data_IF_440738095898
#
_entry.id   IF_440738095898
#
_cell.length_a   1.000
_cell.length_b   1.000
_cell.length_c   1.000
_cell.angle_alpha   90.00
_cell.angle_beta   90.00
_cell.angle_gamma   90.00
#
_symmetry.space_group_name_H-M   'P 1'
#
loop_
_entity.id
_entity.type
_entity.pdbx_description
1 polymer ?
#
# COMPACT_ATOMS: atom_id res chain seq x y z
N UNK A 1 23.33 -13.93 -1.30
CA UNK A 1 21.94 -13.18 -1.94
C UNK A 1 20.86 -13.21 -0.66
N UNK A 2 19.97 -12.05 -0.85
CA UNK A 2 18.38 -12.09 -0.50
C UNK A 2 17.32 -11.97 -1.35
N UNK A 3 16.12 -12.21 -0.86
CA UNK A 3 15.39 -11.93 -1.40
C UNK A 3 14.30 -10.91 -0.78
N UNK A 4 13.65 -9.67 -1.29
CA UNK A 4 13.38 -8.63 -0.73
C UNK A 4 11.63 -8.51 -1.31
N UNK A 5 10.56 -8.54 -0.02
CA UNK A 5 9.43 -7.89 -0.38
C UNK A 5 9.08 -7.04 0.05
N UNK A 6 8.19 -5.95 -0.86
CA UNK A 6 8.13 -4.48 -0.21
C UNK A 6 6.14 -4.94 -0.05
N UNK A 7 6.19 -4.78 1.12
CA UNK A 7 4.64 -4.92 2.21
C UNK A 7 3.79 -3.77 1.45
N UNK A 8 2.66 -4.15 0.94
CA UNK A 8 1.73 -3.27 0.21
C UNK A 8 2.17 -2.83 -0.78
N UNK A 9 3.09 -2.98 -1.31
CA UNK A 9 3.19 -2.96 -2.57
C UNK A 9 3.36 -3.09 -3.94
N UNK A 10 3.24 -2.66 -5.14
CA UNK A 10 3.75 -2.94 -6.92
C UNK A 10 4.28 -2.63 -7.31
N UNK A 11 5.22 -3.31 -7.99
CA UNK A 11 5.98 -2.65 -8.84
C UNK A 11 5.38 -2.26 -9.82
N UNK A 12 6.17 -0.43 -10.55
CA UNK A 12 5.14 0.37 -11.65
C UNK A 12 6.05 -0.20 -12.66
N UNK A 13 6.49 -0.90 -13.99
CA UNK A 13 7.37 -1.34 -14.30
C UNK A 13 7.85 0.16 -15.50
N UNK A 14 6.71 1.03 -15.61
CA UNK A 14 6.92 2.57 -16.20
C UNK A 14 8.31 3.22 -15.49
N UNK A 15 7.84 3.31 -13.96
CA UNK A 15 8.92 3.79 -12.90
C UNK A 15 10.48 3.21 -12.73
N UNK A 16 10.12 1.84 -12.78
CA UNK A 16 10.57 0.85 -13.13
C UNK A 16 11.88 1.31 -14.20
N UNK A 17 11.44 1.30 -15.08
CA UNK A 17 12.90 1.53 -16.23
C UNK A 17 13.61 3.05 -16.10
N UNK A 18 12.77 4.14 -15.75
CA UNK A 18 12.98 5.04 -15.47
C UNK A 18 13.68 5.35 -14.18
N UNK A 19 13.94 4.88 -13.34
CA UNK A 19 14.96 4.42 -12.66
C UNK A 19 16.17 4.20 -12.99
N UNK A 20 16.44 3.19 -13.97
CA UNK A 20 17.37 2.79 -14.13
C UNK A 20 18.00 0.93 -14.67
N UNK A 21 16.38 0.58 -14.24
CA UNK A 21 16.34 -1.24 -14.45
C UNK A 21 16.58 -1.51 -15.64
N UNK A 22 17.08 -2.57 -16.18
CA UNK A 22 17.76 -2.96 -17.59
C UNK A 22 16.62 -4.28 -17.72
N UNK A 23 15.76 -4.84 -18.90
CA UNK A 23 15.81 -5.64 -19.01
C UNK A 23 17.45 -7.35 -19.20
N UNK A 24 17.14 -8.26 -18.80
CA UNK A 24 18.44 -8.94 -18.64
C UNK A 24 17.34 -10.47 -18.95
N UNK A 25 18.28 -11.76 -19.05
CA UNK A 25 17.84 -12.84 -19.40
C UNK A 25 16.22 -13.50 -18.88
N UNK A 26 15.81 -13.75 -19.43
CA UNK A 26 14.35 -15.06 -19.01
C UNK A 26 13.26 -13.27 -17.97
N UNK A 27 13.25 -12.51 -18.89
CA UNK A 27 12.32 -11.89 -18.58
C UNK A 27 12.43 -10.76 -17.11
N UNK A 28 13.21 -10.85 -16.98
CA UNK A 28 14.28 -10.24 -15.81
C UNK A 28 14.22 -8.87 -15.33
N UNK A 29 14.49 -8.24 -14.81
CA UNK A 29 15.09 -6.53 -14.73
C UNK A 29 16.19 -6.32 -13.55
N UNK A 30 17.13 -5.66 -13.86
CA UNK A 30 18.58 -5.58 -13.54
C UNK A 30 18.71 -4.30 -13.31
N UNK A 31 19.37 -3.94 -11.73
CA UNK A 31 19.96 -2.86 -11.46
C UNK A 31 21.30 -2.71 -10.65
N UNK A 32 21.90 -1.81 -10.98
CA UNK A 32 23.62 -2.15 -10.37
C UNK A 32 24.04 -0.69 -9.84
N UNK A 33 24.68 -0.53 -8.57
CA UNK A 33 24.92 0.52 -7.95
C UNK A 33 26.28 0.62 -7.49
N UNK A 34 27.02 1.10 -6.96
CA UNK A 34 28.20 1.17 -5.97
C UNK A 34 27.97 1.68 -4.98
N UNK A 35 28.19 1.34 -3.24
CA UNK A 35 27.85 1.74 -2.62
C UNK A 35 29.03 2.10 -1.67
N UNK A 36 29.14 2.71 -0.26
CA UNK A 36 30.51 2.82 0.03
C UNK A 36 31.65 3.37 -0.48
N UNK A 37 31.85 4.49 -1.32
CA UNK A 37 32.11 5.10 -2.24
C UNK A 37 33.16 4.15 -3.26
N UNK A 38 32.56 3.08 -3.43
CA UNK A 38 32.87 2.12 -4.59
C UNK A 38 33.19 0.47 -3.79
N UNK A 39 33.60 0.76 -2.78
CA UNK A 39 33.80 -0.49 -1.83
C UNK A 39 33.25 -1.71 -2.19
N UNK A 40 31.84 -1.49 -2.17
CA UNK A 40 30.89 -2.06 -3.02
C UNK A 40 29.94 -2.57 -4.04
N UNK A 41 29.88 -3.29 -4.94
CA UNK A 41 29.05 -3.17 -6.11
C UNK A 41 27.36 -3.56 -5.09
N UNK A 42 26.08 -3.18 -5.71
CA UNK A 42 24.63 -3.91 -5.20
C UNK A 42 24.16 -3.97 -6.53
N UNK A 43 23.84 -5.27 -6.67
CA UNK A 43 23.46 -6.03 -7.37
C UNK A 43 21.90 -6.09 -7.23
N UNK A 44 20.65 -5.80 -8.06
CA UNK A 44 19.27 -5.90 -7.88
C UNK A 44 18.78 -6.68 -8.86
N UNK A 45 17.91 -7.67 -8.90
CA UNK A 45 17.47 -8.39 -9.97
C UNK A 45 15.56 -8.89 -9.32
N UNK A 46 15.10 -7.74 -10.05
CA UNK A 46 13.49 -7.99 -10.26
C UNK A 46 12.76 -9.26 -10.56
N UNK A 47 12.38 -10.32 -10.27
CA UNK A 47 11.53 -11.23 -10.79
C UNK A 47 9.95 -10.37 -10.16
N UNK A 48 9.28 -10.56 -11.19
CA UNK A 48 8.09 -9.81 -10.80
C UNK A 48 7.21 -10.67 -9.96
N UNK A 49 7.46 -11.76 -10.25
CA UNK A 49 6.48 -12.92 -9.25
C UNK A 49 7.20 -13.26 -7.84
N UNK A 50 8.35 -13.65 -7.87
CA UNK A 50 9.31 -13.88 -6.66
C UNK A 50 9.80 -12.86 -6.01
N UNK A 51 9.75 -11.34 -6.50
CA UNK A 51 10.20 -9.92 -5.21
C UNK A 51 11.56 -9.96 -6.30
N UNK A 52 12.54 -8.75 -5.36
CA UNK A 52 13.99 -8.64 -5.35
C UNK A 52 14.81 -8.94 -4.56
N UNK A 53 15.94 -9.53 -5.41
CA UNK A 53 16.50 -10.12 -5.11
C UNK A 53 17.92 -9.34 -5.12
N UNK A 54 18.58 -9.81 -4.12
CA UNK A 54 19.90 -8.72 -3.81
C UNK A 54 21.15 -9.18 -3.52
N UNK A 55 22.05 -8.96 -4.15
CA UNK A 55 23.56 -9.46 -4.21
C UNK A 55 24.66 -7.92 -3.69
N UNK A 56 25.14 -8.47 -2.41
CA UNK A 56 26.57 -7.42 -2.56
C UNK A 56 27.48 -8.28 -2.52
N UNK A 57 28.81 -7.73 -3.61
CA UNK A 57 29.93 -8.02 -4.11
C UNK A 57 30.91 -7.01 -3.69
N UNK A 58 32.05 -7.28 -3.22
CA UNK A 58 33.14 -6.88 -2.34
C UNK A 58 34.01 -6.42 -4.00
N UNK A 59 34.21 -5.43 -4.51
CA UNK A 59 34.64 -4.95 -5.72
C UNK A 59 36.46 -5.57 -5.60
N UNK A 60 37.02 -5.13 -4.76
CA UNK A 60 38.44 -6.00 -5.16
C UNK A 60 38.57 -7.10 -4.85
N UNK A 61 37.97 -7.90 -4.27
CA UNK A 61 37.80 -9.56 -4.22
C UNK A 61 37.10 -10.05 -5.38
N UNK A 62 35.89 -9.13 -5.93
CA UNK A 62 35.06 -9.78 -6.45
C UNK A 62 34.45 -11.12 -5.36
N UNK A 63 33.69 -11.46 -4.46
CA UNK A 63 33.76 -11.90 -3.71
C UNK A 63 32.05 -11.44 -3.01
N UNK A 64 31.05 -12.13 -2.79
CA UNK A 64 30.08 -11.73 -2.03
C UNK A 64 29.97 -11.40 -0.73
N UNK A 65 29.82 -10.57 -0.32
CA UNK A 65 29.53 -10.09 0.64
C UNK A 65 28.10 -10.13 1.69
N UNK A 66 28.30 -10.77 2.73
CA UNK A 66 27.00 -11.38 3.53
C UNK A 66 26.38 -11.14 4.60
N UNK A 67 27.58 -10.55 5.58
CA UNK A 67 27.86 -9.97 6.98
C UNK A 67 26.48 -8.94 6.96
N UNK A 68 26.23 -7.88 6.05
CA UNK A 68 25.13 -6.79 6.11
C UNK A 68 23.50 -8.03 6.04
N UNK A 69 23.84 -9.19 6.16
CA UNK A 69 21.89 -9.52 6.44
C UNK A 69 22.24 -10.95 7.73
N UNK A 70 23.44 -10.69 8.41
CA UNK A 70 23.36 -11.54 9.51
C UNK A 70 22.91 -10.22 11.01
N UNK A 71 21.91 -10.79 11.38
CA UNK A 71 21.04 -10.19 12.20
C UNK A 71 22.32 -9.82 13.82
N UNK A 72 23.60 -10.77 13.59
CA UNK A 72 24.44 -10.68 14.69
C UNK A 72 25.87 -9.99 14.54
N UNK A 73 25.83 -9.61 13.15
CA UNK A 73 27.09 -8.99 12.79
C UNK A 73 27.29 -7.53 13.46
N UNK A 74 28.40 -7.04 14.41
CA UNK A 74 28.34 -6.11 15.21
C UNK A 74 29.22 -5.31 14.91
N UNK A 75 29.28 -4.05 14.46
CA UNK A 75 30.90 -3.39 14.01
C UNK A 75 29.86 -1.76 13.29
N UNK A 76 30.76 -0.86 13.70
CA UNK A 76 30.70 0.29 13.01
C UNK A 76 30.85 0.35 11.30
N UNK A 77 31.68 -0.57 10.44
CA UNK A 77 31.49 -0.91 9.57
C UNK A 77 30.89 -1.60 8.62
N UNK A 78 29.93 -2.52 9.32
CA UNK A 78 28.87 -3.32 8.80
C UNK A 78 27.61 -2.87 9.38
N UNK A 79 27.79 -1.82 10.11
CA UNK A 79 26.47 -0.90 10.37
C UNK A 79 26.15 0.40 9.29
N UNK A 80 27.60 0.48 9.09
CA UNK A 80 27.44 1.74 7.26
C UNK A 80 27.47 0.74 6.06
N UNK A 81 27.64 0.00 5.65
CA UNK A 81 26.74 -0.80 4.91
C UNK A 81 25.80 -1.71 5.21
N UNK A 82 24.90 -1.48 6.29
CA UNK A 82 23.77 -1.82 5.90
C UNK A 82 22.86 -1.07 5.88
N UNK A 83 23.48 0.46 6.21
CA UNK A 83 22.64 1.71 6.32
C UNK A 83 22.48 2.32 4.38
N UNK A 84 23.77 1.89 3.94
CA UNK A 84 23.52 1.78 2.61
C UNK A 84 23.19 1.48 1.81
N UNK A 85 23.09 0.19 2.25
CA UNK A 85 22.28 -0.65 1.68
C UNK A 85 20.87 -0.86 1.41
N UNK A 86 19.98 -0.44 3.12
CA UNK A 86 19.13 -0.21 3.39
C UNK A 86 18.45 1.42 2.14
N UNK A 87 19.25 2.38 1.75
CA UNK A 87 19.26 3.44 1.31
C UNK A 87 19.00 3.08 0.23
N UNK A 88 19.48 2.64 -0.74
CA UNK A 88 19.28 2.16 -1.97
C UNK A 88 17.98 1.23 -2.30
N UNK A 89 17.85 0.16 -1.20
CA UNK A 89 16.31 -0.24 -1.23
C UNK A 89 15.21 0.70 -0.92
N UNK A 90 15.29 1.74 0.14
CA UNK A 90 13.99 2.36 0.28
C UNK A 90 14.06 3.50 -0.86
N UNK A 91 15.14 3.73 -1.75
CA UNK A 91 15.08 4.79 -2.77
C UNK A 91 13.82 3.83 -4.18
N UNK A 92 14.37 2.33 -3.97
CA UNK A 92 13.66 1.89 -5.16
C UNK A 92 12.32 1.48 -4.61
N UNK A 93 12.11 1.48 -3.65
CA UNK A 93 10.91 1.11 -2.54
C UNK A 93 9.68 2.44 -3.23
N UNK A 94 10.39 3.43 -2.84
CA UNK A 94 9.55 5.00 -3.48
C UNK A 94 9.93 5.10 -4.50
N UNK A 95 10.70 4.91 -5.37
CA UNK A 95 10.63 5.34 -6.80
C UNK A 95 10.24 4.58 -7.67
N UNK A 96 10.28 3.06 -7.58
CA UNK A 96 9.92 2.06 -8.44
C UNK A 96 8.25 1.34 -8.00
N UNK A 97 7.74 1.74 -7.02
CA UNK A 97 6.76 0.64 -6.63
C UNK A 97 5.47 1.95 -6.17
N UNK A 98 4.05 1.23 -6.71
CA UNK A 98 2.97 2.39 -6.15
C UNK A 98 2.28 1.30 -4.86
N UNK A 99 1.83 1.83 -3.97
CA UNK A 99 0.55 0.99 -3.09
C UNK A 99 -0.39 0.43 -3.45
N UNK A 100 -0.12 -0.73 -3.19
CA UNK A 100 -0.96 -1.69 -3.09
C UNK A 100 -1.47 -2.69 -1.87
N UNK A 101 -2.23 -1.65 -1.10
CA UNK A 101 -2.92 -2.29 -0.13
C UNK A 101 -4.46 -3.21 0.15
N UNK A 102 -4.95 -2.41 -0.71
CA UNK A 102 -6.45 -3.06 -1.38
C UNK A 102 -6.23 -4.08 -2.14
N UNK A 103 -5.96 -5.29 -2.18
CA UNK A 103 -5.98 -6.47 -2.77
C UNK A 103 -7.10 -7.30 -2.96
N UNK A 104 -8.38 -7.13 -2.49
CA UNK A 104 -9.32 -8.14 -2.93
C UNK A 104 -10.21 -7.48 -4.17
N UNK A 105 -10.99 -8.28 -5.27
CA UNK A 105 -11.59 -8.21 -5.60
C UNK A 105 -12.59 -6.91 -5.97
N UNK A 106 -13.10 -7.14 -4.49
CA UNK A 106 -14.36 -5.85 -4.16
C UNK A 106 -13.73 -4.47 -4.13
N UNK A 107 -13.06 -4.49 -3.51
CA UNK A 107 -11.77 -3.41 -3.14
C UNK A 107 -11.40 -3.02 -4.97
N UNK A 108 -11.12 -3.59 -5.48
CA UNK A 108 -9.67 -3.52 -6.72
C UNK A 108 -11.58 -2.35 -7.47
N UNK A 109 -12.14 -3.35 -7.59
CA UNK A 109 -13.35 -3.32 -8.30
C UNK A 109 -13.85 -1.73 -7.89
N UNK A 110 -14.43 -1.42 -7.09
CA UNK A 110 -14.52 -0.22 -5.89
C UNK A 110 -13.87 0.81 -6.54
N UNK A 111 -12.36 0.86 -6.47
CA UNK A 111 -11.45 1.57 -6.79
C UNK A 111 -11.15 2.08 -8.59
N UNK A 112 -11.56 1.03 -9.06
CA UNK A 112 -12.04 1.30 -10.51
C UNK A 112 -12.64 2.51 -10.64
N UNK A 113 -14.41 1.74 -10.10
CA UNK A 113 -15.42 2.44 -10.23
C UNK A 113 -15.70 3.55 -10.16
N UNK A 114 -14.45 4.04 -9.21
CA UNK A 114 -14.68 5.41 -8.53
C UNK A 114 -13.80 5.96 -9.45
N UNK A 115 -12.64 5.77 -9.96
CA UNK A 115 -11.67 6.58 -10.94
C UNK A 115 -12.11 6.50 -12.21
N UNK A 116 -13.30 5.64 -12.81
CA UNK A 116 -14.14 5.44 -14.13
C UNK A 116 -15.01 6.59 -14.19
N UNK A 117 -15.58 6.54 -13.01
CA UNK A 117 -17.45 7.63 -12.79
C UNK A 117 -16.60 8.90 -12.39
N UNK A 118 -15.47 9.32 -11.31
CA UNK A 118 -15.23 10.54 -11.11
C UNK A 118 -13.72 10.92 -11.27
N UNK A 119 -12.67 10.37 -11.83
CA UNK A 119 -11.42 10.44 -12.04
C UNK A 119 -10.36 10.49 -10.70
N UNK A 120 -10.94 10.57 -9.75
CA UNK A 120 -10.63 10.36 -8.41
C UNK A 120 -9.47 9.02 -8.29
N UNK A 121 -8.72 9.37 -7.74
CA UNK A 121 -7.66 8.09 -7.25
C UNK A 121 -7.35 8.33 -5.58
N UNK A 122 -7.09 7.77 -4.96
CA UNK A 122 -6.63 7.18 -3.35
C UNK A 122 -5.16 7.87 -3.01
N UNK A 123 -5.58 8.89 -2.44
CA UNK A 123 -4.37 9.31 -1.49
C UNK A 123 -3.74 8.90 -0.01
N UNK A 124 -2.70 8.73 0.37
CA UNK A 124 -2.56 8.00 1.13
C UNK A 124 -1.77 8.88 2.09
N UNK A 125 -2.00 9.91 2.75
CA UNK A 125 -2.36 11.10 4.02
C UNK A 125 -0.93 10.16 5.33
N UNK A 126 -1.39 9.32 5.70
CA UNK A 126 -0.87 8.67 6.81
C UNK A 126 0.64 7.65 6.95
N UNK A 127 1.98 8.26 7.13
CA UNK A 127 3.12 7.41 7.11
C UNK A 127 3.07 6.52 8.44
N UNK A 128 2.49 6.89 9.45
CA UNK A 128 1.96 5.67 10.61
C UNK A 128 1.29 4.90 9.99
N UNK A 129 0.15 4.88 9.31
CA UNK A 129 -0.92 4.34 8.74
C UNK A 129 -1.14 3.91 6.97
N UNK A 130 -0.55 3.29 6.58
CA UNK A 130 0.29 3.61 5.43
C UNK A 130 -1.10 2.64 4.33
N UNK A 131 -1.53 1.97 4.98
CA UNK A 131 -2.99 1.32 4.73
C UNK A 131 -4.25 1.70 4.84
N UNK A 132 -4.23 3.34 4.96
CA UNK A 132 -5.26 3.71 5.13
C UNK A 132 -5.36 4.77 3.92
N UNK A 133 -6.21 5.50 3.34
CA UNK A 133 -6.63 6.06 1.92
C UNK A 133 -7.60 6.64 1.90
N UNK A 134 -8.29 7.99 1.31
CA UNK A 134 -8.86 8.48 0.97
C UNK A 134 -9.10 9.19 -0.49
N UNK A 135 -10.53 9.05 -0.32
CA UNK A 135 -10.58 10.04 -1.67
C UNK A 135 -10.86 11.64 -1.81
N UNK A 136 -10.63 12.23 -2.54
CA UNK A 136 -10.95 13.77 -2.57
C UNK A 136 -12.01 13.87 -3.51
N UNK A 137 -12.85 14.76 -3.44
CA UNK A 137 -14.23 15.20 -4.41
C UNK A 137 -12.90 17.21 -4.99
N UNK A 138 -12.91 16.53 -6.39
CA UNK A 138 -11.84 17.63 -6.80
C UNK A 138 -12.30 19.08 -6.83
N UNK A 139 -13.69 19.70 -7.00
CA UNK A 139 -14.46 20.81 -6.93
C UNK A 139 -14.39 21.48 -5.69
N UNK A 140 -14.54 20.63 -4.20
CA UNK A 140 -15.04 21.16 -2.90
C UNK A 140 -14.11 20.67 -2.36
N UNK A 141 -12.50 19.81 -2.61
CA UNK A 141 -11.31 19.42 -1.88
C UNK A 141 -12.25 18.95 -0.54
N UNK A 142 -12.77 18.12 -0.46
CA UNK A 142 -13.49 17.26 0.86
C UNK A 142 -13.29 16.14 0.40
N UNK A 143 -13.16 15.11 1.54
CA UNK A 143 -12.97 13.91 1.85
C UNK A 143 -14.79 13.32 1.35
N UNK A 144 -15.02 12.25 0.50
CA UNK A 144 -16.46 11.62 0.13
C UNK A 144 -15.81 10.22 0.82
N UNK A 145 -15.04 9.38 0.94
CA UNK A 145 -14.29 8.30 1.10
C UNK A 145 -13.40 8.18 1.68
N UNK A 146 -13.40 7.42 2.50
CA UNK A 146 -11.95 6.54 3.11
C UNK A 146 -12.01 5.15 3.21
N UNK A 147 -11.02 4.48 2.72
CA UNK A 147 -10.64 3.00 3.02
C UNK A 147 -9.73 3.19 3.82
N UNK A 148 -9.87 2.30 4.90
CA UNK A 148 -9.43 1.67 6.40
C UNK A 148 -9.55 0.70 6.67
N UNK A 149 -8.15 0.55 6.41
CA UNK A 149 -7.46 -1.62 7.11
C UNK A 149 -7.74 -1.68 8.78
N UNK A 150 -8.45 -2.50 8.92
CA UNK A 150 -9.02 -2.76 10.94
C UNK A 150 -9.06 -3.90 10.68
N UNK A 151 -8.83 -4.28 12.51
CA UNK A 151 -9.66 -5.66 12.95
C UNK A 151 -10.31 -5.30 13.38
N UNK A 152 -11.10 -6.55 13.19
CA UNK A 152 -12.53 -6.96 13.54
C UNK A 152 -13.23 -6.95 14.77
N UNK A 153 -12.23 -6.79 15.83
CA UNK A 153 -12.51 -6.67 17.16
C UNK A 153 -12.52 -4.89 17.37
N UNK A 154 -12.06 -4.21 16.50
CA UNK A 154 -12.31 -2.85 17.25
C UNK A 154 -13.42 -2.11 16.42
N UNK A 155 -14.21 -3.28 15.44
CA UNK A 155 -15.55 -2.71 14.78
C UNK A 155 -16.64 -3.53 15.61
N UNK A 156 -16.52 -4.39 16.57
CA UNK A 156 -17.05 -4.93 17.52
C UNK A 156 -17.74 -5.86 16.71
N UNK A 157 -17.20 -6.45 16.17
CA UNK A 157 -17.83 -7.88 15.18
C UNK A 157 -17.22 -9.10 15.54
N UNK A 158 -18.19 -9.99 15.94
CA UNK A 158 -18.22 -10.95 16.28
C UNK A 158 -17.21 -12.14 15.92
N UNK A 159 -16.74 -13.18 16.83
CA UNK A 159 -15.75 -14.08 15.97
C UNK A 159 -14.20 -13.67 16.23
N UNK A 160 -13.15 -14.60 15.43
CA UNK A 160 -12.18 -14.29 15.54
C UNK A 160 -11.82 -13.26 14.95
N UNK A 161 -10.37 -12.54 15.74
CA UNK A 161 -9.70 -11.20 15.37
C UNK A 161 -8.97 -11.78 13.90
N UNK A 162 -9.79 -10.89 12.90
CA UNK A 162 -8.84 -10.68 11.37
C UNK A 162 -9.00 -9.19 10.90
N UNK A 163 -7.71 -9.14 10.05
CA UNK A 163 -8.02 -7.54 9.51
C UNK A 163 -8.84 -7.43 8.28
N UNK A 164 -9.46 -6.96 8.15
CA UNK A 164 -10.64 -6.48 7.34
C UNK A 164 -10.34 -4.58 6.61
N UNK A 165 -10.95 -4.51 5.58
CA UNK A 165 -11.27 -3.00 4.97
C UNK A 165 -12.21 -3.03 4.98
N UNK A 166 -12.68 -1.68 6.12
CA UNK A 166 -14.32 -0.71 5.80
C UNK A 166 -14.09 0.32 4.74
N UNK A 167 -15.30 0.60 4.12
CA UNK A 167 -15.03 1.98 3.20
C UNK A 167 -16.02 2.73 4.50
N UNK A 168 -15.49 3.82 4.84
CA UNK A 168 -15.98 5.10 5.14
C UNK A 168 -16.71 5.94 4.23
N UNK A 169 -18.10 6.33 4.47
CA UNK A 169 -19.10 7.57 3.47
C UNK A 169 -19.84 8.29 4.69
N UNK A 170 -20.02 9.41 3.59
CA UNK A 170 -20.63 10.24 4.45
C UNK A 170 -22.76 9.74 4.09
N UNK A 171 -23.38 10.14 5.38
CA UNK A 171 -24.45 10.10 5.36
C UNK A 171 -25.52 11.14 6.68
N UNK A 172 -26.44 11.73 5.78
CA UNK A 172 -27.14 12.56 6.74
C UNK A 172 -27.57 11.83 7.87
N UNK A 173 -27.53 12.48 9.19
CA UNK A 173 -27.89 12.07 10.59
C UNK A 173 -29.21 10.69 10.35
N UNK A 174 -30.34 11.43 9.84
CA UNK A 174 -31.55 10.62 9.78
C UNK A 174 -31.18 9.26 8.89
N UNK A 175 -30.67 9.09 7.95
CA UNK A 175 -30.77 7.89 7.34
C UNK A 175 -29.58 6.97 7.85
N UNK A 176 -28.94 7.61 8.88
CA UNK A 176 -28.00 6.38 9.35
C UNK A 176 -28.71 5.45 10.65
N UNK A 177 -29.90 6.02 11.07
CA UNK A 177 -30.36 5.27 12.23
C UNK A 177 -31.37 4.19 11.79
N UNK A 178 -31.81 3.91 10.06
CA UNK A 178 -31.83 2.97 9.64
C UNK A 178 -30.75 1.88 8.98
N UNK A 179 -29.91 3.07 8.48
CA UNK A 179 -29.15 2.14 7.78
C UNK A 179 -28.12 1.38 8.19
N UNK A 180 -27.63 1.45 9.98
CA UNK A 180 -26.66 0.91 10.44
C UNK A 180 -27.12 -0.61 11.25
N UNK A 181 -26.71 -1.81 10.77
CA UNK A 181 -27.25 -2.83 11.40
C UNK A 181 -26.25 -3.81 12.28
N UNK A 182 -25.19 -3.29 12.20
CA UNK A 182 -23.82 -3.33 13.41
C UNK A 182 -23.34 -4.91 12.83
N UNK A 183 -23.50 -4.86 11.43
CA UNK A 183 -22.96 -5.69 10.83
C UNK A 183 -21.94 -5.81 9.57
N UNK A 184 -22.91 -5.15 8.92
CA UNK A 184 -21.94 -4.74 7.57
C UNK A 184 -22.08 -3.41 7.05
N UNK A 185 -23.00 -2.40 7.81
CA UNK A 185 -23.08 -1.24 8.10
C UNK A 185 -22.74 -0.39 9.67
N UNK A 186 -21.89 -0.06 9.38
CA UNK A 186 -21.04 0.26 11.47
C UNK A 186 -21.10 1.69 11.53
N UNK A 187 -21.36 2.48 12.53
CA UNK A 187 -20.87 3.59 12.84
C UNK A 187 -19.42 3.96 12.23
N UNK A 188 -19.26 5.24 11.40
CA UNK A 188 -18.36 5.82 11.01
C UNK A 188 -16.94 5.10 12.13
N UNK A 189 -16.01 4.93 11.48
CA UNK A 189 -15.06 4.52 12.14
C UNK A 189 -13.50 5.43 11.72
N UNK A 190 -13.30 6.05 12.92
CA UNK A 190 -12.74 7.18 12.89
C UNK A 190 -12.93 8.52 12.52
N UNK A 191 -14.38 8.31 11.95
CA UNK A 191 -15.01 9.61 11.51
C UNK A 191 -16.06 10.29 12.83
N UNK A 192 -16.80 10.94 12.41
CA UNK A 192 -17.94 11.74 13.08
C UNK A 192 -18.93 10.69 12.96
N UNK A 193 -19.92 9.79 13.70
CA UNK A 193 -20.57 8.85 13.54
C UNK A 193 -22.00 9.52 13.85
N UNK A 194 -22.10 10.74 13.22
CA UNK A 194 -23.26 11.50 13.15
C UNK A 194 -23.76 11.79 11.83
N UNK A 195 -22.42 11.77 10.85
CA UNK A 195 -22.03 12.06 9.77
C UNK A 195 -21.71 11.17 8.74
N UNK A 196 -21.04 10.48 9.08
CA UNK A 196 -20.51 9.06 8.55
C UNK A 196 -20.36 7.77 9.41
N UNK A 197 -20.51 7.16 8.34
CA UNK A 197 -20.73 5.50 8.67
C UNK A 197 -19.87 4.25 7.69
N UNK A 198 -19.34 3.08 8.15
CA UNK A 198 -18.48 2.51 7.61
C UNK A 198 -19.13 1.19 7.00
N UNK A 199 -18.89 0.49 5.78
CA UNK A 199 -19.71 -0.34 4.97
C UNK A 199 -18.40 -1.43 4.89
N UNK A 200 -18.26 -2.62 5.75
CA UNK A 200 -17.07 -3.82 5.39
C UNK A 200 -16.63 -4.30 4.06
N UNK A 201 -15.61 -4.06 3.99
CA UNK A 201 -15.84 -5.12 2.13
C UNK A 201 -15.06 -6.53 2.61
N UNK A 202 -16.42 -7.33 2.46
CA UNK A 202 -16.32 -8.33 2.93
C UNK A 202 -17.09 -9.28 1.37
N UNK A 203 -17.63 -8.33 0.48
CA UNK A 203 -18.22 -9.03 -0.40
C UNK A 203 -20.14 -9.60 0.02
N UNK A 204 -20.29 -9.21 1.43
CA UNK A 204 -21.47 -9.48 2.06
C UNK A 204 -22.53 -8.26 0.58
N UNK A 205 -22.12 -6.95 0.80
CA UNK A 205 -22.94 -6.18 0.46
C UNK A 205 -22.67 -6.04 -0.95
N UNK A 206 -23.42 -6.14 -1.95
CA UNK A 206 -23.18 -5.85 -3.44
C UNK A 206 -22.11 -4.83 -3.79
N UNK A 207 -21.67 -4.56 -4.79
CA UNK A 207 -20.64 -3.72 -5.49
C UNK A 207 -21.34 -2.57 -5.82
N UNK A 208 -22.83 -2.75 -6.54
CA UNK A 208 -23.84 -2.28 -7.19
C UNK A 208 -24.02 -1.03 -6.26
N UNK A 209 -24.67 -1.76 -4.64
CA UNK A 209 -25.39 -0.88 -3.65
C UNK A 209 -24.35 -0.55 -2.83
N UNK A 210 -23.31 -0.14 -2.95
CA UNK A 210 -21.82 0.37 -2.56
C UNK A 210 -21.88 1.67 -3.37
N UNK A 211 -21.64 1.37 -4.90
CA UNK A 211 -22.06 2.26 -5.87
C UNK A 211 -22.88 3.62 -5.63
N UNK A 212 -23.87 3.28 -5.05
CA UNK A 212 -25.13 4.33 -5.21
C UNK A 212 -24.40 4.62 -3.68
N UNK A 213 -24.40 3.82 -2.94
CA UNK A 213 -23.81 4.65 -1.51
C UNK A 213 -22.37 5.57 -1.21
N UNK A 214 -21.96 5.79 -2.78
CA UNK A 214 -20.81 6.17 -2.68
C UNK A 214 -21.26 7.54 -3.54
N UNK A 215 -22.02 7.40 -4.34
CA UNK A 215 -22.59 8.96 -5.23
C UNK A 215 -23.71 9.72 -3.99
N UNK A 216 -24.32 9.32 -3.16
CA UNK A 216 -24.51 9.77 -1.87
C UNK A 216 -23.81 10.63 -1.04
N UNK A 217 -22.90 9.58 -0.74
CA UNK A 217 -21.26 10.34 -0.10
C UNK A 217 -20.96 11.55 -1.38
N UNK A 218 -20.59 11.20 -2.08
CA UNK A 218 -20.15 12.44 -3.15
C UNK A 218 -21.15 13.91 -3.06
N UNK A 219 -22.56 13.22 -3.39
CA UNK A 219 -23.19 14.45 -3.36
C UNK A 219 -23.56 15.18 -1.90
N UNK A 220 -23.10 14.68 -0.71
CA UNK A 220 -22.88 15.17 0.19
C UNK A 220 -21.20 15.77 0.57
N UNK A 221 -20.30 15.52 -0.05
CA UNK A 221 -19.11 16.46 0.07
C UNK A 221 -18.96 17.67 -0.77
N UNK A 222 -20.44 18.69 -0.26
CA UNK A 222 -20.23 20.12 -0.66
C UNK A 222 -19.65 21.13 0.23
#
# INVERSE_FOLDING_TARGET
MATVKFENKRVNMSKLSQFGFEPNQGGRYQFRTLIMQGQFELTLTLNVDDGLNTELTDTSTGEAYVLHLAPRAQGQFVGQVVQAYQDVLHKVEQDCYDNDVFKSSQERNLITQIKDLYGDELEFLWSKFPQNAVWWRADTHKWYGALLTVTTDKLALPGATHTVTVLDLRARPNDLVTLIDGQHYLPGYHMNKKHWYSIVLDDTVPLATIMERVRDSYALAK
#
